data_IF_332734405522
#
_entry.id   IF_332734405522
#
_cell.length_a   1.000
_cell.length_b   1.000
_cell.length_c   1.000
_cell.angle_alpha   90.00
_cell.angle_beta   90.00
_cell.angle_gamma   90.00
#
_symmetry.space_group_name_H-M   'P 1'
#
loop_
_entity.id
_entity.type
_entity.pdbx_description
1 polymer ?
#
# COMPACT_ATOMS: atom_id res chain seq x y z
N UNK A 1 9.58 -18.90 -1.23
CA UNK A 1 8.53 -17.79 -0.61
C UNK A 1 8.96 -16.73 -0.07
N UNK A 2 8.49 -15.72 -1.33
CA UNK A 2 8.93 -14.18 -1.06
C UNK A 2 7.84 -13.47 -1.02
N UNK A 3 7.17 -13.11 0.44
CA UNK A 3 6.03 -12.38 0.37
C UNK A 3 6.54 -11.33 1.38
N UNK A 4 5.99 -10.47 1.54
CA UNK A 4 5.83 -9.43 2.87
C UNK A 4 4.49 -10.40 3.88
N UNK A 5 4.91 -10.03 5.25
CA UNK A 5 3.81 -10.26 6.10
C UNK A 5 3.35 -9.21 6.78
N UNK A 6 2.42 -9.29 6.92
CA UNK A 6 1.70 -7.46 7.87
C UNK A 6 0.13 -8.24 8.58
N UNK A 7 -0.04 -6.95 8.90
CA UNK A 7 -1.27 -6.66 9.62
C UNK A 7 -2.15 -5.56 8.59
N UNK A 8 -3.38 -5.97 8.63
CA UNK A 8 -4.20 -5.11 7.91
C UNK A 8 -5.77 -5.08 8.54
N UNK A 9 -7.01 -4.51 7.91
CA UNK A 9 -8.18 -4.07 8.39
C UNK A 9 -9.19 -5.96 8.36
N UNK A 10 -9.88 -5.95 9.00
CA UNK A 10 -11.07 -7.11 9.11
C UNK A 10 -11.59 -7.24 7.59
N UNK A 11 -11.36 -6.18 6.83
CA UNK A 11 -12.26 -6.06 5.65
C UNK A 11 -11.42 -6.24 4.25
N UNK A 12 -9.86 -6.59 4.55
CA UNK A 12 -9.17 -6.81 3.43
C UNK A 12 -9.62 -7.93 2.66
N UNK A 13 -9.81 -8.21 1.70
CA UNK A 13 -9.23 -9.29 0.22
C UNK A 13 -8.67 -9.68 -0.70
N UNK A 14 -8.39 -10.69 -1.15
CA UNK A 14 -6.90 -10.87 -2.30
C UNK A 14 -7.49 -9.73 -3.17
N UNK A 15 -6.91 -9.10 -3.93
CA UNK A 15 -6.84 -8.09 -4.59
C UNK A 15 -6.51 -6.12 -4.26
N UNK A 16 -6.81 -6.32 -2.53
CA UNK A 16 -6.47 -5.27 -2.42
C UNK A 16 -5.32 -4.64 -2.33
N UNK A 17 -4.94 -3.48 -2.51
CA UNK A 17 -3.52 -2.87 -2.45
C UNK A 17 -3.02 -2.38 -1.51
N UNK A 18 -2.04 -2.82 -0.79
CA UNK A 18 -0.50 -2.09 0.03
C UNK A 18 0.12 -1.05 -0.48
N UNK A 19 -0.43 0.29 -0.13
CA UNK A 19 0.29 1.55 -0.79
C UNK A 19 0.99 2.56 0.25
N UNK A 20 2.27 2.98 0.06
CA UNK A 20 2.11 3.93 0.56
C UNK A 20 1.53 5.67 -0.18
N UNK A 21 1.27 6.25 0.85
CA UNK A 21 0.69 7.79 0.45
C UNK A 21 1.75 8.67 0.83
N UNK A 22 2.26 9.19 0.08
CA UNK A 22 3.26 10.43 0.33
C UNK A 22 2.75 11.50 1.24
N UNK A 23 3.60 11.72 2.27
CA UNK A 23 2.89 12.07 3.72
C UNK A 23 2.15 11.52 4.78
N UNK A 24 2.03 10.21 4.38
CA UNK A 24 1.84 9.73 5.31
C UNK A 24 3.08 8.65 6.47
N UNK A 25 2.74 8.38 7.42
CA UNK A 25 3.59 7.62 8.11
C UNK A 25 3.56 6.45 8.36
N UNK A 26 2.52 5.96 7.86
CA UNK A 26 1.90 4.35 7.66
C UNK A 26 1.61 4.24 6.81
N UNK A 27 1.56 2.81 6.42
CA UNK A 27 0.68 2.21 5.16
C UNK A 27 -0.72 2.37 5.05
N UNK A 28 -1.04 2.05 3.54
CA UNK A 28 -2.88 2.56 3.59
C UNK A 28 -2.91 1.14 2.55
N UNK A 29 -4.11 0.82 2.79
CA UNK A 29 -4.81 -0.26 1.84
C UNK A 29 -5.83 0.21 1.07
N UNK A 30 -5.87 0.49 -0.39
CA UNK A 30 -6.77 0.44 -1.37
C UNK A 30 -7.45 -0.73 -2.42
N UNK A 31 -8.65 -0.56 -2.52
CA UNK A 31 -9.32 -1.05 -3.28
C UNK A 31 -9.54 -0.13 -4.24
N UNK A 32 -9.14 -1.09 -5.69
CA UNK A 32 -10.00 -1.04 -7.02
C UNK A 32 -11.48 -0.99 -7.46
N UNK A 33 -11.76 0.17 -7.46
CA UNK A 33 -13.51 -0.08 -8.31
C UNK A 33 -13.91 0.47 -9.36
N UNK A 34 -13.67 0.05 -10.43
CA UNK A 34 -14.02 0.86 -11.73
C UNK A 34 -12.47 1.20 -12.11
N UNK A 35 -12.34 2.68 -12.51
CA UNK A 35 -11.30 3.63 -12.71
C UNK A 35 -11.02 4.62 -11.57
N UNK A 36 -11.49 4.07 -10.50
CA UNK A 36 -11.39 4.59 -9.12
C UNK A 36 -11.02 3.60 -8.36
N UNK A 37 -10.11 4.01 -6.86
CA UNK A 37 -10.08 3.34 -5.79
C UNK A 37 -10.81 3.79 -4.56
N UNK A 38 -11.18 3.05 -3.64
CA UNK A 38 -11.12 2.98 -2.44
C UNK A 38 -10.27 2.90 -1.22
N UNK A 39 -10.36 3.72 -0.68
CA UNK A 39 -9.76 3.42 0.57
C UNK A 39 -10.34 2.96 1.99
N UNK A 40 -9.69 1.92 2.10
CA UNK A 40 -9.97 0.57 2.88
C UNK A 40 -9.80 1.15 4.58
N UNK A 41 -8.44 1.27 4.24
CA UNK A 41 -7.84 2.24 5.72
C UNK A 41 -6.32 1.78 5.97
N UNK A 42 -5.72 1.47 6.75
CA UNK A 42 -4.40 1.43 7.74
C UNK A 42 -3.64 -0.05 7.21
N UNK A 43 -2.57 -0.05 6.98
CA UNK A 43 -1.82 -1.55 7.03
C UNK A 43 -0.95 -1.20 7.50
N UNK A 44 -0.27 -2.06 8.22
CA UNK A 44 1.29 -2.64 8.80
C UNK A 44 1.53 -3.44 8.34
N UNK A 45 2.93 -3.03 7.74
CA UNK A 45 3.92 -4.59 7.38
C UNK A 45 5.13 -3.99 7.84
N UNK A 46 5.56 -4.98 8.58
CA UNK A 46 6.99 -4.51 9.37
C UNK A 46 8.46 -4.05 8.86
N UNK A 47 8.04 -4.76 7.56
CA UNK A 47 9.60 -4.52 7.05
C UNK A 47 9.21 -3.27 6.17
N UNK A 48 8.13 -3.22 5.69
CA UNK A 48 7.87 -1.91 4.54
C UNK A 48 8.29 -0.53 5.25
N UNK A 49 7.36 -0.88 6.54
CA UNK A 49 7.04 0.90 7.38
C UNK A 49 8.51 1.52 8.07
N UNK A 50 9.66 0.89 7.72
CA UNK A 50 11.04 0.97 8.07
C UNK A 50 11.81 1.63 6.87
N UNK A 51 10.97 2.09 5.99
CA UNK A 51 11.75 3.23 4.84
C UNK A 51 12.15 2.27 3.67
N UNK A 52 12.14 0.84 4.09
CA UNK A 52 12.38 0.35 2.38
C UNK A 52 11.44 0.29 1.40
N UNK A 53 10.21 0.48 1.50
CA UNK A 53 9.44 0.72 0.51
C UNK A 53 9.70 2.22 0.01
N UNK A 54 10.25 3.12 0.67
CA UNK A 54 10.75 4.83 -0.15
C UNK A 54 12.04 3.98 -0.74
N UNK A 55 13.51 2.68 -0.11
CA UNK A 55 14.35 2.43 -0.72
C UNK A 55 13.75 1.98 -2.40
N UNK A 56 12.88 1.32 -2.03
CA UNK A 56 12.58 0.75 -3.45
C UNK A 56 11.83 1.28 -4.43
N UNK A 57 11.43 2.61 -3.97
CA UNK A 57 10.69 3.29 -5.32
C UNK A 57 12.06 3.99 -5.49
N UNK A 58 13.48 4.41 -5.04
CA UNK A 58 14.43 4.78 -5.35
C UNK A 58 15.47 4.55 -6.38
N UNK A 59 15.06 2.59 -5.87
CA UNK A 59 16.14 2.23 -6.34
C UNK A 59 15.16 1.62 -8.18
N UNK A 60 14.32 2.30 -7.61
CA UNK A 60 12.96 2.01 -9.57
C UNK A 60 12.45 0.88 -9.24
N UNK A 61 12.67 0.37 -8.58
CA UNK A 61 11.61 -1.18 -7.92
C UNK A 61 10.06 -1.26 -7.75
N UNK A 62 9.72 -0.01 -7.81
CA UNK A 62 8.62 0.76 -7.57
C UNK A 62 8.17 1.66 -8.09
N UNK A 63 6.81 1.92 -8.62
CA UNK A 63 6.68 3.32 -9.75
C UNK A 63 5.30 4.09 -8.68
N UNK A 64 5.46 5.61 -8.53
CA UNK A 64 4.50 6.44 -8.18
C UNK A 64 3.72 6.62 -9.28
N UNK A 65 2.56 6.65 -8.64
CA UNK A 65 0.85 6.79 -9.44
C UNK A 65 -0.11 7.62 -8.59
N UNK A 66 -0.98 8.14 -9.60
CA UNK A 66 -1.80 9.36 -8.71
C UNK A 66 -3.35 8.17 -8.58
N UNK A 67 -3.83 8.34 -7.35
CA UNK A 67 -5.10 7.17 -7.43
C UNK A 67 -5.60 8.05 -7.21
N UNK A 68 -6.83 8.28 -7.98
CA UNK A 68 -8.50 8.62 -7.62
C UNK A 68 -9.69 8.30 -6.82
N UNK A 69 -9.69 8.76 -5.74
CA UNK A 69 -10.31 7.80 -4.95
C UNK A 69 -11.79 8.52 -4.67
N UNK A 70 -12.96 7.02 -4.17
CA UNK A 70 -14.15 7.48 -4.31
C UNK A 70 -14.57 8.03 -3.27
#
# INVERSE_FOLDING_TARGET
MDGYMGIGFSRMRVGDMVVVLFGGDVLFILRPEGETYKLIGEAYVHDLISGEAMAMLAAGERQEQWFDLQ
#
